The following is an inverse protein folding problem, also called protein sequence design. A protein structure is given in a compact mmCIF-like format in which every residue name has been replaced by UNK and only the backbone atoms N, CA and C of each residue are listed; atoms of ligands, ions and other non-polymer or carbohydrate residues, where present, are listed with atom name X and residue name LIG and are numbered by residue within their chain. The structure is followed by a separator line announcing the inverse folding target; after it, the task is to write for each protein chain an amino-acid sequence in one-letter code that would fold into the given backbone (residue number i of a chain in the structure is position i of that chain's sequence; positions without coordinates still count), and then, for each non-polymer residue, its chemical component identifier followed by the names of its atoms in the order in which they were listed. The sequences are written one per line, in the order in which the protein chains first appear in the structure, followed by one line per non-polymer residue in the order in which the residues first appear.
data_IF_351222417612
#
_entry.id   IF_351222417612
#
_cell.length_a   1.000
_cell.length_b   1.000
_cell.length_c   1.000
_cell.angle_alpha   90.00
_cell.angle_beta   90.00
_cell.angle_gamma   90.00
#
_symmetry.space_group_name_H-M   'P 1'
#
loop_
_entity.id
_entity.type
_entity.pdbx_description
1 polymer ?
#
# COMPACT_ATOMS: atom_id res chain seq x y z
N UNK A 1 12.81 8.82 15.92
CA UNK A 1 13.58 8.84 14.82
C UNK A 1 14.19 7.57 14.22
N UNK A 2 14.60 6.64 15.34
CA UNK A 2 15.21 5.60 15.27
C UNK A 2 14.40 4.71 13.71
N UNK A 3 13.49 4.23 13.62
CA UNK A 3 12.50 3.57 13.07
C UNK A 3 12.85 4.12 11.71
N UNK A 4 12.61 5.23 11.43
CA UNK A 4 12.46 6.17 10.37
C UNK A 4 14.24 6.08 9.30
N UNK A 5 15.12 6.66 10.62
CA UNK A 5 16.66 6.33 10.25
C UNK A 5 17.06 4.78 9.81
N UNK A 6 16.79 3.22 10.38
CA UNK A 6 16.43 2.13 9.52
C UNK A 6 16.01 1.96 7.93
N UNK A 7 15.36 2.85 7.56
CA UNK A 7 15.03 2.78 6.36
C UNK A 7 15.71 3.30 5.29
N UNK A 8 16.47 3.92 6.12
CA UNK A 8 17.63 4.96 5.01
C UNK A 8 18.50 4.08 3.93
N UNK A 9 18.61 3.02 3.79
CA UNK A 9 18.94 2.64 2.88
C UNK A 9 17.82 1.94 1.39
N UNK A 10 16.90 1.74 1.93
CA UNK A 10 15.67 1.57 1.14
C UNK A 10 15.54 3.01 0.65
N UNK A 11 15.61 3.91 0.95
CA UNK A 11 15.56 5.34 0.11
C UNK A 11 16.53 5.01 -0.65
N UNK A 12 17.55 5.31 -0.26
CA UNK A 12 19.33 5.20 -1.17
C UNK A 12 18.52 4.16 -2.48
N UNK A 13 18.62 3.07 -2.17
CA UNK A 13 18.73 1.34 -2.88
C UNK A 13 17.55 2.79 -4.59
N UNK A 14 16.41 2.74 -3.93
CA UNK A 14 15.04 3.53 -4.90
C UNK A 14 15.86 4.56 -5.45
N UNK A 15 16.33 5.35 -4.88
CA UNK A 15 17.07 6.50 -5.32
C UNK A 15 18.03 6.38 -6.36
N UNK A 16 19.11 5.76 -6.13
CA UNK A 16 19.60 5.27 -7.20
C UNK A 16 19.08 4.67 -8.54
N UNK A 17 17.52 3.73 -7.93
CA UNK A 17 17.41 2.93 -9.11
C UNK A 17 16.80 4.11 -10.30
N UNK A 18 16.02 5.06 -9.41
CA UNK A 18 15.41 6.40 -10.02
C UNK A 18 16.83 6.85 -11.27
N UNK A 19 18.10 7.35 -10.70
CA UNK A 19 19.16 8.10 -10.65
C UNK A 19 19.21 7.40 -12.71
N UNK A 20 19.66 6.04 -12.16
CA UNK A 20 20.11 4.95 -13.18
C UNK A 20 19.15 5.10 -14.27
N UNK A 21 17.37 5.10 -14.30
CA UNK A 21 17.12 5.09 -14.84
C UNK A 21 16.73 6.62 -15.95
N UNK A 22 16.88 7.48 -15.06
CA UNK A 22 17.14 8.79 -15.59
C UNK A 22 17.92 8.59 -16.55
N UNK A 23 19.33 8.30 -16.48
CA UNK A 23 20.97 8.40 -16.81
C UNK A 23 20.14 7.53 -18.35
N UNK A 24 20.03 6.60 -17.87
CA UNK A 24 19.14 5.52 -19.42
C UNK A 24 19.00 5.97 -20.32
N UNK A 25 18.27 7.49 -19.98
CA UNK A 25 17.20 8.18 -20.87
C UNK A 25 17.77 9.89 -21.55
N UNK A 26 19.45 9.47 -21.26
CA UNK A 26 20.21 10.61 -21.45
C UNK A 26 19.42 11.51 -22.93
N UNK A 27 19.20 12.53 -22.69
CA UNK A 27 18.77 12.83 -24.41
C UNK A 27 17.18 12.89 -24.92
N UNK A 28 16.57 12.55 -24.27
CA UNK A 28 14.92 12.15 -24.14
C UNK A 28 14.02 12.99 -23.03
N UNK A 29 13.32 13.52 -23.66
CA UNK A 29 12.07 14.02 -22.76
C UNK A 29 11.76 12.88 -21.54
N UNK A 30 11.16 12.97 -20.46
CA UNK A 30 11.19 11.67 -19.67
C UNK A 30 9.68 12.60 -18.54
N UNK A 31 8.63 11.34 -18.07
CA UNK A 31 7.70 11.97 -16.97
C UNK A 31 8.36 11.39 -15.62
N UNK A 32 9.09 12.99 -15.16
CA UNK A 32 9.46 12.56 -13.91
C UNK A 32 8.58 12.25 -12.89
N UNK A 33 7.14 13.07 -12.98
CA UNK A 33 6.18 13.30 -11.71
C UNK A 33 5.76 11.89 -12.00
N UNK A 34 5.39 11.21 -12.61
CA UNK A 34 5.07 9.57 -12.92
C UNK A 34 6.29 8.60 -12.04
N UNK A 35 7.71 9.09 -12.70
CA UNK A 35 8.61 8.46 -11.58
C UNK A 35 8.64 8.61 -10.09
N UNK A 36 8.43 9.76 -9.84
CA UNK A 36 8.32 10.13 -8.28
C UNK A 36 7.35 9.49 -7.52
N UNK A 37 6.03 9.02 -8.27
CA UNK A 37 5.24 8.51 -7.71
C UNK A 37 5.29 7.00 -7.70
N UNK A 38 5.88 6.19 -8.97
CA UNK A 38 6.60 4.98 -8.27
C UNK A 38 7.56 4.46 -7.44
N UNK A 39 8.36 5.91 -6.95
CA UNK A 39 9.27 5.98 -6.20
C UNK A 39 8.65 5.92 -4.87
N UNK A 40 7.60 6.76 -4.27
CA UNK A 40 7.28 7.54 -2.81
C UNK A 40 6.56 5.93 -2.87
N UNK A 41 5.85 5.40 -3.43
CA UNK A 41 5.05 3.64 -3.25
C UNK A 41 6.01 2.97 -3.08
N UNK A 42 7.00 2.93 -3.93
CA UNK A 42 7.94 1.61 -3.92
C UNK A 42 9.21 1.97 -2.53
N UNK A 43 9.29 3.27 -1.90
CA UNK A 43 9.47 3.28 -0.83
C UNK A 43 8.83 3.01 0.70
N UNK A 44 7.66 3.03 0.33
CA UNK A 44 6.42 2.80 1.42
C UNK A 44 6.41 1.23 2.05
N UNK A 45 6.07 0.87 0.00
CA UNK A 45 6.12 -0.41 0.04
C UNK A 45 6.98 -1.42 0.75
N UNK A 46 8.37 -1.07 0.56
CA UNK A 46 9.69 -2.03 1.07
C UNK A 46 9.56 -1.70 2.75
N UNK A 47 9.20 -0.44 3.02
CA UNK A 47 9.01 0.06 4.36
C UNK A 47 8.41 -0.35 5.33
N UNK A 48 7.22 -0.68 4.52
CA UNK A 48 5.89 -1.38 5.06
C UNK A 48 5.99 -3.16 5.40
N UNK A 49 6.53 -4.01 4.35
CA UNK A 49 6.47 -5.10 4.04
C UNK A 49 7.45 -6.36 3.83
N UNK A 50 8.86 -4.91 4.22
CA UNK A 50 10.13 -5.58 4.56
C UNK A 50 10.71 -6.00 3.02
N UNK A 51 10.01 -6.04 1.91
CA UNK A 51 10.47 -6.40 0.62
C UNK A 51 9.58 -5.85 -0.73
N UNK A 52 10.29 -5.87 -2.12
CA UNK A 52 9.82 -5.94 -3.01
C UNK A 52 8.87 -7.09 -3.53
N UNK A 53 7.46 -6.61 -3.70
CA UNK A 53 6.57 -7.77 -4.24
C UNK A 53 5.95 -7.76 -5.46
N UNK A 54 5.58 -9.28 -6.02
CA UNK A 54 5.67 -8.79 -7.46
C UNK A 54 4.34 -8.42 -7.53
N UNK A 55 3.46 -8.44 -6.85
CA UNK A 55 2.06 -7.50 -7.24
C UNK A 55 2.27 -5.97 -7.10
N UNK A 56 3.25 -5.25 -6.75
CA UNK A 56 3.53 -3.94 -6.15
C UNK A 56 2.97 -3.01 -7.56
N UNK A 57 3.24 -3.58 -8.64
CA UNK A 57 2.27 -2.46 -9.50
C UNK A 57 0.94 -2.12 -9.88
N UNK A 58 0.30 -3.68 -9.33
CA UNK A 58 -0.93 -3.66 -9.76
C UNK A 58 -1.88 -3.56 -7.83
N UNK A 59 -1.12 -3.63 -6.86
CA UNK A 59 -1.78 -2.97 -5.64
C UNK A 59 -1.26 -1.16 -6.16
N UNK A 60 -0.66 -0.87 -6.21
CA UNK A 60 -0.34 0.79 -6.92
C UNK A 60 -1.65 1.45 -7.73
N UNK A 61 -1.79 0.10 -8.44
CA UNK A 61 -2.85 0.86 -9.63
C UNK A 61 -4.03 1.12 -9.35
N UNK A 62 -4.60 -0.28 -8.09
CA UNK A 62 -6.15 -0.10 -7.34
C UNK A 62 -5.76 1.13 -6.47
N UNK A 63 -5.22 1.53 -5.70
CA UNK A 63 -5.13 2.26 -4.84
C UNK A 63 -5.00 3.75 -5.81
N UNK A 64 -4.45 4.10 -6.68
CA UNK A 64 -4.69 5.43 -7.73
C UNK A 64 -6.49 5.46 -7.66
N UNK A 65 -6.67 4.05 -8.23
CA UNK A 65 -7.93 3.87 -8.85
C UNK A 65 -9.17 4.09 -7.13
N UNK A 66 -8.77 3.79 -6.22
CA UNK A 66 -9.48 3.95 -5.08
C UNK A 66 -9.27 5.35 -4.66
N UNK A 67 -7.92 6.38 -4.98
CA UNK A 67 -8.01 7.31 -4.25
C UNK A 67 -8.99 8.82 -5.57
N UNK A 68 -8.84 8.20 -6.71
CA UNK A 68 -9.88 9.03 -8.04
C UNK A 68 -11.38 8.70 -7.60
N UNK A 69 -11.86 7.11 -7.33
CA UNK A 69 -13.14 7.26 -6.40
C UNK A 69 -13.34 8.09 -5.15
N UNK A 70 -12.83 7.57 -4.00
CA UNK A 70 -12.57 8.50 -2.97
C UNK A 70 -13.24 10.08 -3.40
N UNK A 71 -11.68 10.77 -4.78
CA UNK A 71 -12.13 12.28 -4.21
C UNK A 71 -12.91 12.42 -5.40
N UNK A 72 -13.53 11.76 -6.22
CA UNK A 72 -14.86 12.26 -7.39
C UNK A 72 -16.22 12.17 -6.24
N UNK A 73 -16.95 13.80 -7.12
CA UNK A 73 -18.31 13.30 -6.86
C UNK A 73 -18.92 12.28 -6.99
N UNK A 74 -19.79 11.91 -6.53
CA UNK A 74 -20.38 10.50 -6.28
C UNK A 74 -22.24 11.36 -6.51
N UNK A 75 -22.58 11.02 -8.01
CA UNK A 75 -23.69 11.53 -7.89
C UNK A 75 -25.22 10.47 -6.90
N UNK A 76 -24.43 9.41 -6.59
CA UNK A 76 -25.09 8.48 -5.66
C UNK A 76 -25.46 9.45 -4.20
N UNK A 77 -24.34 10.12 -4.18
CA UNK A 77 -24.93 11.21 -2.74
C UNK A 77 -25.25 12.18 -2.60
N UNK A 78 -25.88 12.88 -3.83
CA UNK A 78 -26.78 13.72 -4.24
C UNK A 78 -28.19 13.35 -4.20
N UNK A 79 -28.14 12.31 -4.77
CA UNK A 79 -29.76 11.16 -4.63
C UNK A 79 -29.82 9.74 -4.43
N UNK A 80 -29.81 10.13 -2.63
CA UNK A 80 -29.88 8.69 -2.49
C UNK A 80 -30.87 7.67 -2.33
N UNK A 81 -31.78 8.62 -2.91
CA UNK A 81 -33.21 7.13 -3.28
C UNK A 81 -33.40 6.54 -4.64
N UNK A 82 -32.57 7.01 -5.49
CA UNK A 82 -31.91 6.80 -6.71
C UNK A 82 -30.13 5.90 -6.87
N UNK A 83 -29.87 5.76 -5.59
CA UNK A 83 -28.30 4.97 -5.44
C UNK A 83 -28.29 3.89 -5.98
N UNK A 84 -29.33 3.17 -5.70
CA UNK A 84 -29.29 1.71 -6.57
C UNK A 84 -29.24 1.16 -7.82
N UNK A 85 -30.33 3.06 -8.69
CA UNK A 85 -30.46 3.04 -10.29
C UNK A 85 -28.90 3.34 -10.47
N UNK A 86 -28.33 4.14 -9.92
CA UNK A 86 -27.27 4.89 -10.21
C UNK A 86 -25.95 3.79 -10.19
N UNK A 87 -25.90 3.11 -9.28
CA UNK A 87 -24.93 2.22 -8.83
C UNK A 87 -25.22 1.05 -10.23
N UNK A 88 -26.14 0.90 -10.68
CA UNK A 88 -26.36 -0.26 -11.75
C UNK A 88 -25.93 0.40 -12.64
N UNK A 89 -26.67 1.60 -13.29
CA UNK A 89 -26.33 2.05 -14.85
C UNK A 89 -24.61 2.09 -14.82
N UNK A 90 -24.06 3.03 -13.94
CA UNK A 90 -22.68 3.11 -13.76
C UNK A 90 -21.44 2.41 -13.64
N UNK A 91 -22.50 0.95 -12.99
CA UNK A 91 -21.50 -0.38 -12.85
C UNK A 91 -20.41 -0.21 -11.46
N UNK A 92 -20.57 1.09 -10.48
CA UNK A 92 -19.32 1.38 -9.93
C UNK A 92 -19.36 0.25 -8.52
N UNK A 93 -20.66 -0.36 -8.01
CA UNK A 93 -20.74 -1.31 -7.19
C UNK A 93 -19.81 -2.26 -7.87
N UNK A 94 -20.08 -2.74 -8.65
CA UNK A 94 -19.44 -4.06 -9.26
C UNK A 94 -17.69 -3.62 -9.58
N UNK A 95 -17.32 -2.29 -9.78
CA UNK A 95 -15.79 -1.77 -10.02
C UNK A 95 -15.45 -1.90 -8.96
N UNK A 96 -15.96 -1.42 -7.10
CA UNK A 96 -15.68 -1.11 -6.06
C UNK A 96 -15.22 -2.96 -5.87
N UNK A 97 -16.25 -3.89 -5.57
CA UNK A 97 -16.52 -5.02 -5.16
C UNK A 97 -15.08 -6.23 -5.72
N UNK A 98 -14.85 -6.20 -7.07
CA UNK A 98 -13.77 -6.05 -7.96
C UNK A 98 -12.39 -5.50 -7.35
N UNK A 99 -12.13 -4.25 -7.25
CA UNK A 99 -10.80 -3.66 -6.45
C UNK A 99 -10.63 -4.63 -5.23
N UNK A 100 -11.97 -4.45 -4.61
CA UNK A 100 -11.37 -4.57 -2.70
C UNK A 100 -11.06 -6.16 -2.54
N UNK A 101 -11.66 -7.44 -3.59
CA UNK A 101 -11.37 -8.47 -3.42
C UNK A 101 -9.65 -8.06 -4.68
N UNK A 102 -9.60 -7.86 -5.42
CA UNK A 102 -8.05 -8.09 -5.95
C UNK A 102 -7.10 -7.31 -4.91
N UNK A 103 -7.24 -6.18 -4.07
CA UNK A 103 -6.19 -5.87 -2.87
C UNK A 103 -6.42 -6.59 -2.02
N UNK A 104 -7.79 -7.46 -1.58
CA UNK A 104 -7.41 -8.38 -0.03
C UNK A 104 -6.78 -9.12 -0.29
N UNK A 105 -6.79 -9.81 -1.58
CA UNK A 105 -5.93 -11.21 -2.56
C UNK A 105 -4.28 -10.67 -1.90
N UNK A 106 -4.03 -9.61 -2.60
CA UNK A 106 -2.85 -9.55 -2.43
C UNK A 106 -2.33 -9.01 -1.32
N UNK A 107 -2.81 -8.29 -0.44
CA UNK A 107 -3.03 -8.29 1.24
C UNK A 107 -2.70 -9.45 1.93
N UNK A 108 -3.67 -10.35 1.81
CA UNK A 108 -3.65 -11.98 2.24
C UNK A 108 -2.37 -12.75 1.94
N UNK A 109 -1.92 -12.70 0.61
CA UNK A 109 -0.70 -13.13 0.11
C UNK A 109 0.57 -12.38 0.89
N UNK A 110 0.78 -11.17 1.00
CA UNK A 110 1.85 -10.11 2.16
C UNK A 110 1.54 -10.84 3.53
N UNK A 111 0.46 -10.74 3.93
CA UNK A 111 0.48 -11.57 5.29
C UNK A 111 0.77 -13.07 5.32
N UNK A 112 0.33 -13.79 4.97
CA UNK A 112 0.79 -15.49 4.83
C UNK A 112 2.41 -15.64 4.43
N UNK A 113 2.73 -15.04 3.69
CA UNK A 113 4.44 -14.48 3.52
C UNK A 113 4.69 -14.45 4.64
N UNK A 114 4.53 -13.48 5.47
CA UNK A 114 5.28 -12.84 7.07
C UNK A 114 5.10 -14.08 7.97
N UNK A 115 3.94 -14.69 7.78
CA UNK A 115 3.71 -16.05 8.64
C UNK A 115 4.81 -17.32 8.61
N UNK A 116 4.66 -17.91 7.05
CA UNK A 116 5.86 -18.75 6.91
C UNK A 116 6.85 -18.15 7.38
N UNK A 117 7.62 -16.84 6.58
CA UNK A 117 8.88 -16.05 7.18
C UNK A 117 9.01 -16.40 8.29
N UNK A 118 7.95 -16.11 9.74
CA UNK A 118 8.34 -16.21 10.89
C UNK A 118 8.54 -17.41 11.60
N UNK A 119 7.36 -18.15 10.82
CA UNK A 119 7.25 -19.56 11.38
C UNK A 119 8.70 -20.29 11.08
N UNK A 120 9.38 -19.96 9.93
CA UNK A 120 10.94 -20.87 9.52
C UNK A 120 12.26 -19.78 10.41
N UNK A 121 11.84 -18.91 10.80
CA UNK A 121 12.97 -18.51 11.31
C UNK A 121 12.84 -18.74 13.16
N UNK A 122 11.61 -19.30 13.31
CA UNK A 122 12.08 -19.94 14.92
C UNK A 122 12.43 -21.56 14.67
N UNK A 123 12.11 -22.01 13.74
CA UNK A 123 13.07 -23.28 13.40
C UNK A 123 14.32 -23.54 12.90
N UNK A 124 14.92 -22.52 12.69
CA UNK A 124 16.17 -22.68 12.61
C UNK A 124 17.41 -21.72 13.88
N UNK A 125 16.75 -21.53 14.87
CA UNK A 125 17.39 -21.13 16.40
C UNK A 125 18.62 -20.01 16.41
N UNK A 126 18.54 -19.40 14.79
CA UNK A 126 19.39 -17.99 14.67
C UNK A 126 18.55 -16.52 15.03
N UNK A 127 19.28 -15.76 15.68
CA UNK A 127 19.19 -14.51 16.10
C UNK A 127 19.71 -13.83 14.82
N UNK A 128 18.51 -13.61 13.51
CA UNK A 128 18.99 -12.96 12.98
C UNK A 128 17.96 -11.84 13.08
N UNK A 129 18.36 -10.83 13.35
CA UNK A 129 17.96 -9.39 13.66
C UNK A 129 17.37 -8.86 12.24
N UNK A 130 16.39 -9.32 12.34
CA UNK A 130 15.49 -8.85 11.09
C UNK A 130 14.89 -7.29 11.31
N UNK A 131 14.82 -6.47 10.77
CA UNK A 131 14.47 -5.59 10.96
C UNK A 131 12.77 -5.26 10.58
N UNK A 132 12.19 -5.50 11.66
CA UNK A 132 11.21 -5.77 12.06
C UNK A 132 10.16 -4.67 10.89
N UNK A 133 9.13 -4.98 9.84
CA UNK A 133 8.42 -3.92 9.34
C UNK A 133 7.45 -3.92 9.82
N UNK A 134 6.43 -3.44 9.25
CA UNK A 134 5.19 -2.90 9.59
C UNK A 134 3.90 -4.29 9.77
N UNK A 135 4.14 -5.07 9.14
CA UNK A 135 3.18 -6.33 9.04
C UNK A 135 3.54 -7.61 10.38
N UNK A 136 4.89 -7.48 10.49
CA UNK A 136 5.59 -8.17 11.31
C UNK A 136 5.41 -7.26 13.03
N UNK A 137 4.78 -6.29 13.09
CA UNK A 137 4.12 -5.53 14.06
C UNK A 137 2.92 -5.78 14.18
N UNK A 138 2.27 -5.70 13.43
CA UNK A 138 0.91 -5.53 13.01
C UNK A 138 0.53 -7.32 13.83
N UNK A 139 1.22 -8.50 13.47
CA UNK A 139 0.98 -9.46 13.85
C UNK A 139 1.59 -9.86 14.84
N UNK A 140 2.18 -9.50 15.22
CA UNK A 140 3.30 -9.29 17.08
C UNK A 140 1.72 -8.86 17.71
N UNK A 141 1.12 -7.65 17.24
CA UNK A 141 -0.46 -7.29 18.06
C UNK A 141 -1.37 -8.28 18.16
N UNK A 142 -1.39 -8.91 17.39
CA UNK A 142 -2.89 -9.81 16.97
C UNK A 142 -2.05 -11.39 17.70
N UNK A 143 -1.09 -11.70 18.38
CA UNK A 143 -0.59 -12.41 18.94
C UNK A 143 -1.04 -12.20 20.59
N UNK A 144 -0.68 -11.28 21.10
CA UNK A 144 -0.60 -10.40 22.11
C UNK A 144 -1.90 -10.67 22.33
N UNK A 145 -2.79 -10.92 23.02
CA UNK A 145 -4.15 -11.07 23.59
C UNK A 145 -4.36 -10.89 24.86
N UNK A 146 -2.83 -10.11 25.58
CA UNK A 146 -3.32 -9.43 26.67
C UNK A 146 -4.09 -7.99 26.98
N UNK A 147 -4.21 -7.54 25.66
CA UNK A 147 -5.13 -6.20 26.48
C UNK A 147 -6.81 -6.18 25.86
N UNK A 148 -7.09 -7.08 26.05
CA UNK A 148 -8.91 -7.38 25.96
C UNK A 148 -9.38 -7.33 24.34
N UNK A 149 -8.24 -6.97 23.43
CA UNK A 149 -8.96 -6.33 22.25
C UNK A 149 -7.91 -7.24 21.15
N UNK A 150 -8.62 -8.36 20.28
CA UNK A 150 -7.62 -9.14 19.06
C UNK A 150 -8.01 -8.27 17.48
N UNK A 151 -6.35 -8.04 17.08
CA UNK A 151 -6.82 -7.55 15.79
C UNK A 151 -7.33 -9.19 14.80
N UNK A 152 -7.83 -8.90 14.49
CA UNK A 152 -8.18 -10.11 12.57
C UNK A 152 -7.31 -9.36 12.00
N UNK A 153 -7.65 -10.39 10.64
CA UNK A 153 -6.71 -9.93 9.64
C UNK A 153 -7.26 -9.12 8.48
N UNK A 154 -8.42 -9.03 8.90
CA UNK A 154 -9.09 -7.75 8.01
C UNK A 154 -9.02 -6.51 8.37
N UNK A 155 -8.46 -6.53 9.94
CA UNK A 155 -8.47 -5.35 10.80
C UNK A 155 -6.49 -5.01 10.17
N UNK A 156 -5.95 -5.73 10.36
CA UNK A 156 -4.84 -5.36 9.67
C UNK A 156 -4.57 -5.24 8.25
N UNK A 157 -5.51 -5.89 7.28
CA UNK A 157 -5.46 -5.60 6.02
C UNK A 157 -5.89 -3.98 5.90
N UNK A 158 -7.06 -4.07 6.39
CA UNK A 158 -7.70 -2.29 6.82
C UNK A 158 -6.60 -1.42 6.82
N UNK A 159 -5.98 -1.83 8.06
CA UNK A 159 -4.98 -0.45 8.48
C UNK A 159 -3.43 -0.51 7.58
N UNK A 160 -3.85 -1.71 6.89
CA UNK A 160 -2.65 -1.68 5.70
C UNK A 160 -3.19 -0.93 4.65
N UNK A 161 -4.11 -0.96 4.43
CA UNK A 161 -4.90 -0.30 2.96
C UNK A 161 -5.31 0.93 3.34
N UNK A 162 -6.04 1.60 4.66
CA UNK A 162 -5.89 2.64 4.68
C UNK A 162 -4.85 3.64 4.98
N UNK A 163 -3.30 3.17 5.43
CA UNK A 163 -2.03 3.83 5.45
C UNK A 163 -1.64 4.09 4.28
N UNK A 164 -1.89 2.94 3.07
CA UNK A 164 -1.22 3.89 2.02
C UNK A 164 -2.53 4.35 0.85
N UNK A 165 -3.80 4.20 1.58
CA UNK A 165 -4.33 5.24 0.74
C UNK A 165 -4.52 6.52 1.25
N UNK A 166 -4.29 6.98 2.65
CA UNK A 166 -3.99 8.38 2.98
C UNK A 166 -3.18 8.59 2.27
N UNK A 167 -1.72 7.93 2.21
CA UNK A 167 -0.33 8.19 1.75
C UNK A 167 -0.61 8.57 0.37
N UNK A 168 -0.94 7.82 -0.61
CA UNK A 168 -1.34 8.36 -1.92
C UNK A 168 -2.41 9.79 -2.26
N UNK A 169 -3.52 9.64 -1.47
CA UNK A 169 -4.69 10.77 -1.40
C UNK A 169 -3.59 12.07 -1.07
N UNK A 170 -2.92 12.11 -0.07
CA UNK A 170 -2.02 13.61 0.52
C UNK A 170 -1.24 13.66 -0.47
N UNK A 171 -0.36 13.21 -1.48
CA UNK A 171 0.04 12.93 -2.85
C UNK A 171 -0.13 13.33 -3.65
N UNK A 172 -1.36 12.23 -4.28
CA UNK A 172 -1.83 12.82 -5.58
C UNK A 172 -3.00 13.73 -5.45
N UNK A 173 -3.94 14.21 -4.08
CA UNK A 173 -4.81 15.27 -4.41
C UNK A 173 -4.91 16.72 -3.56
N UNK A 174 -4.02 16.18 -2.33
CA UNK A 174 -3.77 17.50 -1.56
C UNK A 174 -2.71 18.69 -2.69
N UNK A 175 -1.83 18.27 -2.85
CA UNK A 175 -1.16 18.76 -3.54
C UNK A 175 -1.27 19.36 -5.31
N UNK A 176 -2.79 19.17 -5.75
CA UNK A 176 -3.38 19.73 -7.00
C UNK A 176 -4.17 20.24 -6.84
N UNK A 177 -4.93 21.12 -5.43
CA UNK A 177 -6.02 21.95 -5.09
C UNK A 177 -5.43 23.49 -4.36
N UNK A 178 -3.85 22.88 -4.19
CA UNK A 178 -3.44 24.26 -3.64
C UNK A 178 -2.43 25.04 -4.13
N UNK A 179 -2.55 24.80 -5.52
CA UNK A 179 -1.86 25.39 -6.96
C UNK A 179 -2.80 26.16 -7.59
#
# INVERSE_FOLDING_TARGET
MKRVQSYRSIREDEVSNVINWIASRAGSPVNLSQKIHVLSYSVTSRAAFGKKYKDQEKYLSLLEDTVKLAGGFHIADLFPSIEGFLQWITGIKSKLEKMHKEADQILENIINEHRRDKEATLMEHGKHEKNEDLVDVLLKVQDNADAGFRLTIDNIKAVIFVSFFYFLYKFLYLRYYQA
#
